data_IF_923523992764
#
_entry.id   IF_923523992764
#
_cell.length_a   1.000
_cell.length_b   1.000
_cell.length_c   1.000
_cell.angle_alpha   90.00
_cell.angle_beta   90.00
_cell.angle_gamma   90.00
#
_symmetry.space_group_name_H-M   'P 1'
#
loop_
_entity.id
_entity.type
_entity.pdbx_description
1 polymer ?
#
# COMPACT_ATOMS: atom_id res chain seq x y z
N UNK A 1 18.79 37.39 -5.36
CA UNK A 1 17.65 36.26 -6.32
C UNK A 1 17.30 35.36 -4.41
N UNK A 2 15.96 35.55 -4.61
CA UNK A 2 15.12 34.53 -3.25
C UNK A 2 15.21 32.86 -4.30
N UNK A 3 16.28 32.73 -3.20
CA UNK A 3 16.23 30.73 -3.06
C UNK A 3 14.35 30.67 -3.42
N UNK A 4 13.91 29.94 -4.02
CA UNK A 4 11.95 29.45 -3.37
C UNK A 4 12.57 28.11 -2.77
N UNK A 5 12.28 28.21 -1.93
CA UNK A 5 12.22 26.64 -0.95
C UNK A 5 11.36 25.35 -2.00
N UNK A 6 11.91 23.95 -1.93
CA UNK A 6 11.59 23.68 -2.73
C UNK A 6 10.20 22.70 -1.87
N UNK A 7 9.34 22.68 -2.47
CA UNK A 7 8.15 22.12 -1.32
C UNK A 7 8.03 21.06 -1.75
N UNK A 8 7.21 20.14 -0.64
CA UNK A 8 7.48 18.57 -0.50
C UNK A 8 6.98 18.26 -1.74
N UNK A 9 5.82 18.75 -2.06
CA UNK A 9 5.24 18.26 -3.79
C UNK A 9 6.22 18.25 -4.41
N UNK A 10 6.95 19.29 -5.39
CA UNK A 10 8.18 19.73 -5.92
C UNK A 10 9.50 18.57 -6.22
N UNK A 11 9.95 18.13 -4.79
CA UNK A 11 10.69 17.24 -4.08
C UNK A 11 10.50 15.56 -4.40
N UNK A 12 8.86 15.26 -4.78
CA UNK A 12 8.42 13.94 -4.87
C UNK A 12 7.94 13.87 -5.90
N UNK A 13 7.30 14.99 -6.85
CA UNK A 13 7.02 15.04 -8.06
C UNK A 13 5.49 14.46 -8.34
N UNK A 14 4.38 15.33 -7.23
CA UNK A 14 3.40 14.70 -6.60
C UNK A 14 1.80 15.18 -7.71
N UNK A 15 2.70 15.54 -9.34
CA UNK A 15 1.39 15.86 -10.26
C UNK A 15 0.15 14.91 -10.71
N UNK A 16 0.32 13.53 -10.00
CA UNK A 16 -0.51 12.86 -9.79
C UNK A 16 -1.30 12.54 -8.47
N UNK A 17 -1.19 13.24 -7.72
CA UNK A 17 -1.36 12.83 -6.44
C UNK A 17 -2.86 14.28 -5.95
N UNK A 18 -3.44 14.03 -4.73
CA UNK A 18 -3.84 14.41 -3.94
C UNK A 18 -3.60 13.97 -2.21
N UNK A 19 -3.57 14.93 -1.40
CA UNK A 19 -3.05 14.77 -0.17
C UNK A 19 -4.16 14.80 0.99
N UNK A 20 -4.36 13.74 1.85
CA UNK A 20 -5.46 13.70 2.91
C UNK A 20 -4.45 13.91 3.97
N UNK A 21 -4.84 15.22 4.85
CA UNK A 21 -3.94 15.34 5.84
C UNK A 21 -5.23 15.08 7.77
N UNK A 22 -4.31 14.88 8.23
CA UNK A 22 -4.92 14.59 9.61
C UNK A 22 -5.84 16.10 10.67
N UNK A 23 -5.97 17.27 9.70
CA UNK A 23 -6.63 18.35 10.24
C UNK A 23 -8.10 18.45 9.50
N UNK A 24 -9.24 18.81 10.44
CA UNK A 24 -10.45 18.78 10.22
C UNK A 24 -10.63 19.61 8.86
N UNK A 25 -11.46 19.79 7.72
CA UNK A 25 -11.94 20.26 6.76
C UNK A 25 -12.79 21.63 7.77
N UNK A 26 -12.91 22.83 7.15
CA UNK A 26 -13.80 23.70 7.58
C UNK A 26 -15.34 23.48 7.55
N UNK A 27 -15.78 22.38 6.25
CA UNK A 27 -17.02 22.32 6.14
C UNK A 27 -17.64 21.28 6.89
N UNK A 28 -16.62 20.21 7.20
CA UNK A 28 -17.35 18.75 7.76
C UNK A 28 -16.76 18.54 8.79
N UNK A 29 -15.63 19.07 9.64
CA UNK A 29 -15.17 18.35 10.56
C UNK A 29 -13.88 17.09 10.02
N UNK A 30 -14.03 16.52 8.49
CA UNK A 30 -13.01 15.21 8.25
C UNK A 30 -11.83 15.65 7.62
N UNK A 31 -10.97 14.59 7.50
CA UNK A 31 -9.71 15.03 7.04
C UNK A 31 -10.03 15.55 5.52
N UNK A 32 -9.17 17.10 5.85
CA UNK A 32 -9.20 17.30 4.83
C UNK A 32 -8.01 16.95 3.26
N UNK A 33 -8.42 17.06 2.38
CA UNK A 33 -8.40 16.60 0.75
C UNK A 33 -7.38 17.79 0.13
N UNK A 34 -6.37 17.76 -0.09
CA UNK A 34 -5.47 18.74 -0.52
C UNK A 34 -5.30 18.54 -2.12
N UNK A 35 -5.59 19.40 -3.03
CA UNK A 35 -5.58 19.31 -4.58
C UNK A 35 -4.61 19.93 -5.20
N UNK A 36 -4.27 19.87 -6.26
CA UNK A 36 -3.56 21.20 -7.13
C UNK A 36 -4.58 22.54 -7.14
N UNK A 37 -3.74 23.64 -7.08
CA UNK A 37 -2.43 24.03 -6.53
C UNK A 37 -2.48 23.85 -5.38
N UNK A 38 -3.19 23.71 -4.80
CA UNK A 38 -3.22 24.19 -2.82
C UNK A 38 -1.84 23.35 -2.24
N UNK A 39 -1.39 21.64 -2.44
CA UNK A 39 -0.51 21.29 -3.24
C UNK A 39 0.82 21.44 -3.17
N UNK A 40 0.48 22.26 -4.51
CA UNK A 40 2.16 22.19 -5.32
C UNK A 40 2.91 23.20 -4.05
N UNK A 41 2.30 23.85 -3.23
CA UNK A 41 2.89 24.74 -2.19
C UNK A 41 2.53 24.74 -0.54
N UNK A 42 2.21 23.10 -0.52
CA UNK A 42 1.96 23.23 0.93
C UNK A 42 3.05 22.19 1.73
N UNK A 43 3.54 22.80 2.98
CA UNK A 43 4.32 21.99 3.79
C UNK A 43 3.74 22.53 5.00
N UNK A 44 3.98 21.49 5.95
CA UNK A 44 3.35 21.85 7.65
C UNK A 44 4.16 20.78 7.94
N UNK A 45 4.21 20.34 9.68
CA UNK A 45 4.58 19.42 10.62
C UNK A 45 4.07 17.92 10.62
N UNK A 46 3.20 18.14 9.40
CA UNK A 46 2.42 16.57 9.21
C UNK A 46 3.15 16.39 7.80
N UNK A 47 3.72 17.12 6.67
CA UNK A 47 3.87 16.89 5.45
C UNK A 47 5.07 18.09 4.69
N UNK A 48 6.04 17.55 5.41
CA UNK A 48 7.38 18.15 5.32
C UNK A 48 9.09 17.73 4.71
N UNK A 49 9.69 18.61 4.16
CA UNK A 49 11.12 18.34 3.35
C UNK A 49 12.21 18.38 4.96
N UNK A 50 12.52 16.99 4.90
CA UNK A 50 13.38 17.32 6.55
C UNK A 50 15.06 17.00 5.66
N UNK A 51 15.67 17.80 6.11
CA UNK A 51 17.24 17.91 5.89
C UNK A 51 17.39 17.74 4.25
N UNK A 52 16.24 18.71 3.55
CA UNK A 52 16.73 18.37 2.27
C UNK A 52 16.82 16.87 1.44
N UNK A 53 16.08 15.98 2.37
CA UNK A 53 16.81 14.32 2.22
C UNK A 53 15.25 13.14 1.85
N UNK A 54 14.19 13.35 2.45
CA UNK A 54 12.89 12.85 1.87
C UNK A 54 12.18 14.03 2.84
N UNK A 55 10.56 13.74 2.50
CA UNK A 55 9.55 14.22 3.03
C UNK A 55 9.03 13.37 4.37
N UNK A 56 8.88 14.18 5.54
CA UNK A 56 8.48 13.32 6.41
C UNK A 56 6.61 13.79 6.70
N UNK A 57 6.28 11.97 6.38
CA UNK A 57 4.91 12.77 6.40
C UNK A 57 4.19 11.76 8.43
N UNK A 58 3.79 12.79 8.85
CA UNK A 58 3.64 12.95 10.46
C UNK A 58 2.42 12.91 10.89
N UNK A 59 2.17 11.63 11.82
CA UNK A 59 0.55 11.79 12.23
C UNK A 59 -0.30 11.11 13.14
N UNK A 60 -1.05 12.39 14.21
CA UNK A 60 -1.06 12.21 15.08
C UNK A 60 -2.46 11.32 15.41
N UNK A 61 -2.20 10.50 16.89
CA UNK A 61 -3.14 9.30 16.72
C UNK A 61 -4.77 10.09 17.00
N UNK A 62 -4.96 11.70 17.67
CA UNK A 62 -5.83 11.92 17.59
C UNK A 62 -5.92 12.87 16.17
N UNK A 63 -5.73 12.93 15.25
CA UNK A 63 -5.73 13.53 13.98
C UNK A 63 -7.29 13.19 13.51
N UNK A 64 -8.01 14.45 12.61
CA UNK A 64 -8.77 14.18 11.98
C UNK A 64 -8.98 12.88 10.92
N UNK A 65 -9.75 12.01 10.57
CA UNK A 65 -10.12 11.09 9.97
C UNK A 65 -11.12 11.24 8.46
N UNK A 66 -11.34 10.81 7.31
CA UNK A 66 -12.04 10.81 6.50
C UNK A 66 -13.32 9.74 6.86
N UNK A 67 -14.31 10.02 5.81
CA UNK A 67 -15.42 9.50 5.93
C UNK A 67 -15.38 7.83 5.81
N UNK A 68 -15.92 7.31 6.35
CA UNK A 68 -15.81 5.58 6.81
C UNK A 68 -14.59 5.16 7.15
N UNK A 69 -13.87 5.96 7.64
CA UNK A 69 -12.64 5.41 8.77
C UNK A 69 -12.40 5.90 9.80
N UNK A 70 -12.07 5.29 10.32
CA UNK A 70 -11.84 6.11 12.04
C UNK A 70 -10.68 6.39 13.07
N UNK A 71 -9.80 6.42 11.70
CA UNK A 71 -7.85 6.16 12.02
C UNK A 71 -7.47 7.49 10.99
N UNK A 72 -6.38 8.40 11.65
CA UNK A 72 -6.30 9.40 10.86
C UNK A 72 -4.89 8.64 9.91
N UNK A 73 -5.00 10.21 9.09
CA UNK A 73 -3.59 9.79 8.15
C UNK A 73 -3.10 10.95 7.63
N UNK A 74 -1.65 11.07 7.02
CA UNK A 74 -1.11 12.03 5.78
C UNK A 74 -0.86 10.64 4.89
N UNK A 75 -1.63 10.77 3.83
CA UNK A 75 -1.72 9.80 2.60
C UNK A 75 -1.92 10.81 1.40
N UNK A 76 -1.32 10.01 0.20
CA UNK A 76 -1.42 10.20 -1.02
C UNK A 76 -2.70 9.30 -1.18
N UNK A 77 -3.32 10.38 -2.48
CA UNK A 77 -3.98 9.17 -2.93
C UNK A 77 -3.79 9.62 -4.14
N UNK A 78 -3.71 8.71 -5.69
CA UNK A 78 -3.64 9.04 -6.89
C UNK A 78 -4.68 9.59 -7.55
N UNK A 79 -4.41 10.75 -8.53
CA UNK A 79 -5.51 11.57 -9.53
C UNK A 79 -5.21 11.59 -10.75
N UNK A 80 -5.77 12.33 -11.51
CA UNK A 80 -5.18 13.04 -12.67
C UNK A 80 -4.09 13.45 -12.43
N UNK A 81 -3.31 14.06 -13.78
CA UNK A 81 -2.16 15.25 -13.50
C UNK A 81 -2.78 16.35 -13.25
N UNK A 82 -2.38 17.19 -12.27
CA UNK A 82 -2.65 18.35 -11.61
C UNK A 82 -4.34 18.62 -11.33
N UNK A 83 -4.96 17.36 -10.98
CA UNK A 83 -6.39 17.10 -10.52
C UNK A 83 -6.30 18.39 -9.74
N UNK A 84 -7.44 19.31 -9.69
CA UNK A 84 -8.04 20.58 -9.07
C UNK A 84 -9.07 20.10 -8.03
N UNK A 85 -9.70 18.99 -8.14
CA UNK A 85 -10.59 18.82 -6.89
C UNK A 85 -11.40 16.77 -7.70
N UNK A 86 -12.20 16.21 -6.51
CA UNK A 86 -12.21 15.28 -6.38
C UNK A 86 -13.32 14.38 -7.88
N UNK A 87 -13.18 15.13 -8.72
CA UNK A 87 -13.74 14.64 -10.10
C UNK A 87 -12.67 14.42 -10.70
N UNK A 88 -11.68 14.95 -10.61
CA UNK A 88 -10.33 14.77 -11.46
C UNK A 88 -9.62 13.32 -11.23
N UNK A 89 -10.78 12.09 -11.03
CA UNK A 89 -9.84 10.88 -10.33
C UNK A 89 -9.02 10.06 -11.47
N UNK A 90 -8.05 9.54 -11.20
CA UNK A 90 -7.23 8.06 -11.98
C UNK A 90 -8.11 7.07 -10.77
N UNK A 91 -8.53 6.61 -11.92
CA UNK A 91 -8.85 5.01 -11.34
C UNK A 91 -8.26 4.17 -12.28
N UNK A 92 -8.33 2.78 -12.05
CA UNK A 92 -8.21 1.72 -13.36
C UNK A 92 -8.52 0.50 -12.52
N UNK A 93 -7.98 -0.41 -13.69
CA UNK A 93 -9.02 -2.07 -12.98
C UNK A 93 -7.84 -3.22 -13.78
N UNK A 94 -7.17 -3.65 -12.77
CA UNK A 94 -6.25 -4.77 -13.01
C UNK A 94 -6.65 -6.08 -13.24
N UNK A 95 -8.27 -6.19 -12.53
CA UNK A 95 -8.83 -7.40 -13.19
C UNK A 95 -8.73 -8.27 -14.07
N UNK A 96 -8.95 -7.09 -14.89
CA UNK A 96 -8.92 -7.85 -16.64
C UNK A 96 -7.77 -8.43 -17.46
N UNK A 97 -8.09 -9.59 -17.80
CA UNK A 97 -6.51 -10.34 -18.77
C UNK A 97 -6.48 -8.76 -19.79
N UNK A 98 -4.98 -8.78 -19.83
CA UNK A 98 -4.25 -8.00 -21.15
C UNK A 98 -3.02 -7.75 -20.58
N UNK A 99 -2.02 -6.97 -21.48
CA UNK A 99 -0.79 -6.14 -21.19
C UNK A 99 -1.28 -5.32 -20.52
N UNK A 100 -1.88 -3.85 -19.96
CA UNK A 100 -1.77 -3.40 -19.34
C UNK A 100 -1.66 -3.35 -17.53
N UNK A 101 -0.29 -3.01 -17.32
CA UNK A 101 0.64 -2.94 -15.85
C UNK A 101 -0.34 -1.47 -15.38
N UNK A 102 -0.09 -1.61 -14.28
CA UNK A 102 -0.43 -0.67 -12.87
C UNK A 102 0.58 -0.56 -11.90
N UNK A 103 1.12 0.16 -11.75
CA UNK A 103 2.50 0.25 -10.69
C UNK A 103 2.82 0.95 -10.02
N UNK A 104 2.36 0.64 -8.86
CA UNK A 104 3.18 2.23 -7.63
C UNK A 104 4.79 1.35 -6.98
N UNK A 105 5.54 2.14 -6.95
CA UNK A 105 6.70 2.22 -6.59
C UNK A 105 7.37 3.31 -5.37
N UNK A 106 7.86 2.66 -4.60
CA UNK A 106 8.42 4.06 -3.31
C UNK A 106 9.76 3.49 -2.86
N UNK A 107 10.12 4.15 -2.06
CA UNK A 107 11.23 4.43 -1.53
C UNK A 107 10.85 4.77 0.23
N UNK A 108 10.70 4.26 1.13
CA UNK A 108 10.40 4.86 2.30
C UNK A 108 11.01 4.38 3.77
N UNK A 109 10.99 4.67 4.61
CA UNK A 109 11.53 4.10 6.03
C UNK A 109 10.19 4.59 6.44
N UNK A 110 9.99 3.80 7.83
CA UNK A 110 9.04 4.01 9.03
C UNK A 110 9.60 4.45 10.10
N UNK A 111 9.70 5.37 10.78
CA UNK A 111 10.27 6.28 11.62
C UNK A 111 9.67 6.08 13.08
N UNK A 112 8.91 6.31 13.29
CA UNK A 112 7.81 6.02 14.36
C UNK A 112 6.56 5.42 14.34
N UNK A 113 6.28 4.22 15.22
CA UNK A 113 5.05 3.73 15.12
C UNK A 113 4.28 4.04 16.63
N UNK A 114 2.65 4.38 16.63
CA UNK A 114 2.36 4.59 18.31
C UNK A 114 2.24 3.64 19.01
N UNK A 115 3.09 3.58 20.17
CA UNK A 115 3.28 2.44 21.39
C UNK A 115 2.74 1.54 21.99
N UNK A 116 1.26 1.71 22.31
CA UNK A 116 0.15 1.12 23.03
C UNK A 116 -0.34 0.19 21.56
N UNK A 117 -0.64 0.50 20.28
CA UNK A 117 -1.28 -0.41 19.29
C UNK A 117 -0.48 -0.09 18.15
N UNK A 118 0.77 -0.34 18.04
CA UNK A 118 1.52 -0.11 17.07
C UNK A 118 1.49 -0.83 15.86
N UNK A 119 0.25 -0.36 14.58
CA UNK A 119 -0.30 -0.51 13.39
C UNK A 119 0.05 0.33 12.95
N UNK A 120 0.44 0.40 11.10
CA UNK A 120 0.23 1.36 10.24
C UNK A 120 0.31 1.09 8.78
N UNK A 121 -0.53 1.68 7.90
CA UNK A 121 -0.18 0.85 6.65
C UNK A 121 0.56 2.09 5.69
N UNK A 122 1.70 1.29 5.49
CA UNK A 122 2.56 2.32 4.36
C UNK A 122 1.65 2.77 2.52
N UNK A 123 1.14 1.76 2.49
CA UNK A 123 0.87 1.38 0.40
C UNK A 123 -0.60 0.42 0.14
N UNK A 124 -1.48 1.12 -0.46
CA UNK A 124 -2.74 0.15 -0.50
C UNK A 124 -2.52 0.40 -2.47
N UNK A 125 -3.68 -0.65 -2.54
CA UNK A 125 -4.85 -0.24 -3.29
C UNK A 125 -5.96 -0.56 -3.13
N UNK A 126 -6.57 0.24 -3.53
CA UNK A 126 -7.87 0.88 -3.01
C UNK A 126 -9.30 0.78 -3.82
N UNK A 127 -10.36 -0.02 -3.72
CA UNK A 127 -11.32 0.00 -4.81
C UNK A 127 -12.77 0.94 -4.24
N UNK A 128 -13.87 0.50 -3.77
CA UNK A 128 -14.97 1.20 -3.12
C UNK A 128 -14.15 1.27 -2.06
N UNK A 129 -13.61 -0.31 -1.14
CA UNK A 129 -13.03 -0.32 -0.45
C UNK A 129 -11.83 -0.67 -0.13
N UNK A 130 -10.91 -0.85 1.35
CA UNK A 130 -9.52 -1.39 1.19
C UNK A 130 -9.86 -2.65 0.71
N UNK A 131 -8.51 -2.67 -0.23
CA UNK A 131 -8.03 -4.41 -0.89
C UNK A 131 -6.79 -4.67 -0.53
N UNK A 132 -5.94 -4.46 -1.16
CA UNK A 132 -4.49 -5.00 -0.97
C UNK A 132 -3.77 -3.41 0.31
N UNK A 133 -3.41 -3.99 1.56
CA UNK A 133 -2.87 -2.98 2.35
C UNK A 133 -1.52 -3.14 2.49
N UNK A 134 -0.07 -2.90 3.01
CA UNK A 134 1.00 -3.21 3.17
C UNK A 134 1.34 -2.35 4.16
N UNK A 135 1.51 -3.58 5.60
CA UNK A 135 0.99 -2.86 6.53
C UNK A 135 2.64 -2.96 7.81
N UNK A 136 2.71 -2.06 8.41
CA UNK A 136 3.55 -2.48 9.76
C UNK A 136 2.87 -2.66 11.03
N UNK A 137 3.13 -3.95 11.56
CA UNK A 137 2.45 -4.24 12.75
C UNK A 137 3.49 -5.23 13.83
N UNK A 138 2.88 -5.60 15.28
CA UNK A 138 3.58 -6.16 16.30
C UNK A 138 3.35 -7.60 15.29
N UNK A 139 4.86 -8.62 15.74
CA UNK A 139 5.34 -9.86 15.47
C UNK A 139 5.52 -10.24 16.58
N UNK A 140 6.21 -11.90 16.28
CA UNK A 140 6.98 -12.54 17.20
C UNK A 140 8.11 -11.93 17.70
N UNK A 141 9.16 -11.26 16.68
CA UNK A 141 10.26 -10.86 16.58
C UNK A 141 10.45 -9.60 16.74
N UNK A 142 9.29 -8.23 17.21
CA UNK A 142 9.36 -7.37 17.09
C UNK A 142 8.29 -6.69 16.05
N UNK A 143 8.62 -5.83 15.00
CA UNK A 143 8.01 -5.45 13.71
C UNK A 143 7.56 -6.24 12.89
N UNK A 144 6.74 -6.39 12.39
CA UNK A 144 6.47 -7.00 10.87
C UNK A 144 6.27 -5.96 9.90
N UNK A 145 6.52 -6.14 8.78
CA UNK A 145 5.95 -5.81 7.70
C UNK A 145 5.41 -6.63 6.38
N UNK A 146 3.87 -6.68 6.13
CA UNK A 146 2.95 -7.55 5.90
C UNK A 146 2.62 -6.87 4.65
N UNK A 147 2.17 -7.88 3.98
CA UNK A 147 0.58 -8.10 2.57
C UNK A 147 -0.21 -8.00 3.22
N UNK A 148 -1.53 -7.89 3.17
CA UNK A 148 -3.16 -8.12 3.44
C UNK A 148 -4.15 -7.72 2.61
N UNK A 149 -4.80 -8.57 2.59
CA UNK A 149 -5.80 -8.09 1.65
C UNK A 149 -6.97 -8.10 2.54
N UNK A 150 -8.14 -7.08 2.37
CA UNK A 150 -9.04 -6.66 3.26
C UNK A 150 -10.57 -6.99 2.98
N UNK A 151 -10.55 -6.84 1.71
CA UNK A 151 -11.67 -7.07 0.53
C UNK A 151 -12.40 -8.70 0.90
N UNK A 152 -11.57 -9.91 1.10
CA UNK A 152 -11.86 -11.35 0.58
C UNK A 152 -12.31 -11.63 2.61
N UNK A 153 -13.05 -12.47 2.07
CA UNK A 153 -13.41 -13.16 3.87
C UNK A 153 -12.48 -14.53 3.98
N UNK A 154 -11.63 -14.81 4.90
CA UNK A 154 -12.32 -13.94 6.14
C UNK A 154 -11.35 -12.07 5.60
N UNK A 155 -12.29 -11.34 6.12
CA UNK A 155 -11.46 -9.90 6.22
C UNK A 155 -10.08 -10.18 6.63
N UNK A 156 -9.59 -9.12 6.48
CA UNK A 156 -8.05 -9.18 6.36
C UNK A 156 -7.26 -10.51 6.52
N UNK A 157 -7.08 -11.21 5.44
CA UNK A 157 -6.10 -12.01 5.25
C UNK A 157 -5.07 -11.96 4.76
N UNK A 158 -4.11 -12.60 5.56
CA UNK A 158 -2.54 -12.33 5.44
C UNK A 158 -2.15 -12.61 4.15
N UNK A 159 -1.67 -12.09 3.28
CA UNK A 159 -1.07 -12.74 2.07
C UNK A 159 0.24 -13.11 2.24
N UNK A 160 1.06 -12.70 3.18
CA UNK A 160 1.91 -12.82 3.56
C UNK A 160 3.43 -11.99 4.49
N UNK A 161 4.43 -12.08 4.90
CA UNK A 161 5.22 -11.57 5.13
C UNK A 161 6.89 -10.55 4.38
N UNK A 162 6.58 -9.67 4.18
CA UNK A 162 7.23 -8.96 3.34
C UNK A 162 8.46 -8.81 4.25
N UNK A 163 8.96 -9.00 5.77
CA UNK A 163 10.18 -8.66 6.36
C UNK A 163 9.38 -9.32 8.06
N UNK A 164 10.18 -10.10 8.86
CA UNK A 164 9.58 -10.36 9.64
C UNK A 164 10.14 -10.02 11.18
N UNK A 165 11.20 -9.12 10.55
CA UNK A 165 12.04 -8.44 11.86
C UNK A 165 12.55 -7.20 11.38
N UNK A 166 11.17 -6.52 11.05
CA UNK A 166 11.35 -5.01 10.18
C UNK A 166 12.10 -4.06 11.57
N UNK A 167 12.88 -3.30 11.49
CA UNK A 167 14.15 -2.49 12.04
C UNK A 167 13.25 -0.68 11.75
N UNK A 168 12.52 -0.44 12.76
CA UNK A 168 12.30 1.10 11.93
C UNK A 168 13.81 2.28 11.93
N UNK A 169 13.22 2.88 10.92
CA UNK A 169 14.23 3.70 10.71
C UNK A 169 15.01 3.22 9.62
N UNK A 170 15.21 1.49 9.58
CA UNK A 170 15.18 1.11 7.80
C UNK A 170 14.40 1.96 6.40
N UNK A 171 15.60 2.17 5.89
CA UNK A 171 14.86 2.39 4.49
C UNK A 171 14.67 1.01 3.34
N UNK A 172 13.67 1.15 2.73
CA UNK A 172 13.26 0.06 1.73
C UNK A 172 12.95 0.56 0.57
N UNK A 173 12.56 -0.27 -0.54
CA UNK A 173 12.19 -0.38 -1.60
C UNK A 173 10.79 -1.28 -1.55
N UNK A 174 9.64 -0.63 -2.13
CA UNK A 174 8.44 -1.36 -1.94
C UNK A 174 8.06 -0.96 -3.83
N UNK A 175 7.59 -2.15 -4.80
CA UNK A 175 6.90 -2.06 -5.81
C UNK A 175 5.51 -2.92 -5.80
N UNK A 176 4.11 -2.27 -5.61
CA UNK A 176 2.99 -3.25 -6.02
C UNK A 176 3.08 -3.19 -7.74
N UNK A 177 2.84 -4.27 -8.17
CA UNK A 177 2.26 -4.01 -9.59
C UNK A 177 1.17 -4.89 -9.93
N UNK A 178 0.22 -4.52 -10.77
CA UNK A 178 -1.07 -4.99 -11.22
C UNK A 178 -1.19 -5.48 -12.47
N UNK A 179 -1.30 -6.25 -12.78
CA UNK A 179 -1.27 -7.01 -14.60
C UNK A 179 -1.98 -8.40 -14.41
N UNK A 180 -3.16 -8.40 -15.65
CA UNK A 180 -3.59 -9.67 -15.64
C UNK A 180 -4.09 -10.85 -14.49
N UNK A 181 -5.03 -9.85 -14.00
CA UNK A 181 -5.39 -10.14 -12.86
C UNK A 181 -4.45 -10.86 -11.52
N UNK A 182 -3.78 -10.33 -11.37
CA UNK A 182 -2.38 -11.06 -10.51
C UNK A 182 -1.99 -9.59 -9.73
N UNK A 183 -1.52 -9.66 -8.61
CA UNK A 183 -0.93 -8.74 -7.70
C UNK A 183 1.08 -9.34 -7.42
N UNK A 184 1.74 -8.42 -7.78
CA UNK A 184 3.02 -9.14 -7.23
C UNK A 184 3.44 -8.32 -6.56
N UNK A 185 4.11 -8.22 -5.34
CA UNK A 185 4.74 -7.50 -4.74
C UNK A 185 6.23 -7.42 -4.09
N UNK A 186 7.10 -6.47 -4.76
CA UNK A 186 8.22 -6.56 -4.99
C UNK A 186 8.85 -6.19 -3.30
N UNK A 187 9.87 -6.73 -2.80
CA UNK A 187 10.25 -5.99 -1.69
C UNK A 187 12.28 -5.93 -1.63
N UNK A 188 12.60 -4.86 -1.42
CA UNK A 188 14.01 -4.23 -1.48
C UNK A 188 14.88 -4.97 -3.00
N UNK A 189 14.47 -6.12 -3.35
CA UNK A 189 14.76 -6.46 -4.47
C UNK A 189 13.61 -5.97 -5.69
N UNK A 190 13.88 -5.51 -6.30
CA UNK A 190 12.57 -4.79 -7.71
C UNK A 190 12.48 -5.87 -8.71
N UNK A 191 12.95 -7.26 -8.81
CA UNK A 191 13.73 -7.59 -9.93
C UNK A 191 12.68 -8.94 -9.70
N UNK A 192 12.60 -9.96 -8.42
CA UNK A 192 11.83 -10.21 -8.45
C UNK A 192 10.75 -10.25 -7.38
N UNK A 193 9.64 -10.54 -7.43
CA UNK A 193 7.94 -10.43 -6.38
C UNK A 193 8.54 -11.36 -5.30
N UNK A 194 8.43 -10.75 -4.05
CA UNK A 194 8.20 -11.31 -2.72
C UNK A 194 7.12 -12.00 -2.80
N UNK A 195 5.55 -11.66 -3.14
CA UNK A 195 4.77 -12.14 -2.64
C UNK A 195 3.89 -12.21 -4.44
N UNK A 196 3.70 -12.65 -4.79
CA UNK A 196 2.56 -12.92 -6.06
C UNK A 196 1.16 -14.16 -5.69
N UNK A 197 0.06 -13.19 -6.02
CA UNK A 197 -0.86 -13.46 -5.16
C UNK A 197 -2.29 -13.37 -6.78
N UNK A 198 -3.46 -14.09 -6.98
CA UNK A 198 -4.02 -13.79 -7.15
C UNK A 198 -5.55 -12.15 -7.37
N UNK A 199 -5.63 -11.03 -8.12
CA UNK A 199 -6.30 -10.19 -7.45
C UNK A 199 -7.73 -9.95 -8.64
N UNK A 200 -8.46 -10.46 -8.24
CA UNK A 200 -9.93 -10.68 -9.00
C UNK A 200 -11.25 -9.72 -8.52
N UNK A 201 -11.87 -9.20 -9.68
CA UNK A 201 -13.10 -8.58 -9.39
C UNK A 201 -14.24 -9.34 -8.63
N UNK A 202 -14.58 -8.45 -7.16
CA UNK A 202 -16.00 -9.47 -6.74
C UNK A 202 -15.05 -10.37 -5.75
N UNK A 203 -13.76 -10.49 -5.37
CA UNK A 203 -13.44 -11.43 -4.50
C UNK A 203 -11.85 -10.81 -3.71
N UNK A 204 -11.03 -9.93 -4.89
CA UNK A 204 -9.99 -9.42 -3.76
C UNK A 204 -10.44 -8.05 -3.81
N UNK A 205 -10.94 -7.16 -4.79
CA UNK A 205 -11.07 -5.51 -4.56
C UNK A 205 -12.43 -5.41 -5.36
N UNK A 206 -13.30 -4.54 -5.18
CA UNK A 206 -14.39 -3.90 -6.55
C UNK A 206 -13.53 -2.90 -6.64
N UNK A 207 -13.00 -3.07 -8.22
CA UNK A 207 -12.05 -2.35 -9.34
C UNK A 207 -13.24 -1.80 -10.41
N UNK A 208 -14.18 -1.95 -9.97
CA UNK A 208 -15.81 -1.49 -11.24
C UNK A 208 -16.91 -1.19 -10.17
N UNK A 209 -17.53 -0.04 -10.55
CA UNK A 209 -18.47 0.07 -10.16
C UNK A 209 -19.78 -0.80 -11.14
N UNK A 210 -20.99 -1.60 -10.23
CA UNK A 210 -21.56 -3.03 -10.56
C UNK A 210 -22.91 -2.21 -11.71
N UNK A 211 -22.97 -0.80 -11.38
CA UNK A 211 -23.91 -0.03 -12.39
C UNK A 211 -23.57 0.52 -13.73
N UNK A 212 -22.60 0.89 -13.00
CA UNK A 212 -21.46 2.40 -14.24
C UNK A 212 -20.65 1.25 -15.38
N UNK A 213 -20.19 0.37 -14.39
CA UNK A 213 -19.07 -0.26 -15.18
C UNK A 213 -17.63 1.08 -15.04
N UNK A 214 -17.94 1.88 -14.61
CA UNK A 214 -16.75 3.25 -13.80
C UNK A 214 -15.43 2.09 -13.15
N UNK A 215 -14.59 2.36 -13.45
CA UNK A 215 -13.38 2.03 -12.75
C UNK A 215 -12.56 2.90 -11.88
N UNK A 216 -12.88 1.99 -10.58
CA UNK A 216 -13.02 2.36 -8.87
C UNK A 216 -11.50 2.04 -8.66
N UNK A 217 -10.89 1.40 -9.11
CA UNK A 217 -9.18 0.89 -7.97
C UNK A 217 -8.55 2.15 -8.40
N UNK A 218 -7.31 2.07 -7.19
CA UNK A 218 -6.20 3.88 -7.53
C UNK A 218 -5.08 2.78 -6.52
N UNK A 219 -4.12 3.46 -6.56
CA UNK A 219 -3.30 3.81 -5.62
C UNK A 219 -3.18 4.82 -4.44
N UNK A 220 -3.02 3.75 -2.88
CA UNK A 220 -2.84 5.07 -2.35
C UNK A 220 -1.01 4.75 -1.67
N UNK A 221 -0.76 5.92 -0.97
CA UNK A 221 0.68 5.69 -0.66
C UNK A 221 0.94 6.28 0.77
N UNK A 222 1.44 6.60 1.80
CA UNK A 222 1.66 7.40 2.82
C UNK A 222 1.58 6.77 4.45
N UNK A 223 1.36 7.53 5.33
CA UNK A 223 1.26 7.03 6.80
C UNK A 223 -0.11 7.40 7.33
N UNK A 224 -0.78 6.06 7.34
CA UNK A 224 -2.34 5.67 7.96
C UNK A 224 -1.99 4.49 8.76
N UNK A 225 -2.55 5.60 9.88
CA UNK A 225 -2.67 4.99 11.17
C UNK A 225 -3.48 3.73 11.45
N UNK A 226 -3.49 2.35 12.04
CA UNK A 226 -4.27 1.81 12.40
C UNK A 226 -4.68 1.75 13.90
N UNK A 227 -4.47 2.89 14.08
CA UNK A 227 -4.53 3.50 15.83
C UNK A 227 -5.56 4.86 15.88
N UNK A 228 -5.78 4.87 16.36
CA UNK A 228 -6.66 5.95 17.22
C UNK A 228 -6.92 6.39 18.83
N UNK A 229 -7.54 7.65 19.42
CA UNK A 229 -7.35 7.86 20.88
C UNK A 229 -8.43 6.74 21.64
N UNK A 230 -8.42 5.44 21.34
CA UNK A 230 -9.43 4.28 21.65
C UNK A 230 -8.30 3.56 22.14
N UNK A 231 -7.54 3.43 21.08
CA UNK A 231 -6.33 2.42 21.27
C UNK A 231 -4.91 2.93 21.74
N UNK A 232 -4.33 3.97 21.61
CA UNK A 232 -3.58 4.57 21.88
C UNK A 232 -3.36 6.12 22.95
N UNK A 233 -2.22 6.86 23.13
CA UNK A 233 -2.27 8.16 23.73
C UNK A 233 -2.78 8.94 23.03
N UNK A 234 -3.05 10.12 22.74
CA UNK A 234 -3.68 11.64 22.25
C UNK A 234 -2.41 11.93 21.75
N UNK A 235 -1.48 12.03 22.58
CA UNK A 235 -0.15 12.73 22.07
C UNK A 235 0.71 11.42 21.25
N UNK A 236 0.49 10.52 21.00
CA UNK A 236 1.72 9.65 20.18
C UNK A 236 1.08 9.85 18.88
N UNK A 237 2.21 9.36 17.85
CA UNK A 237 2.03 10.02 16.39
C UNK A 237 3.24 8.58 16.16
N UNK A 238 2.47 8.27 14.73
CA UNK A 238 3.10 7.60 13.53
C UNK A 238 4.32 8.63 12.79
N UNK A 239 5.10 8.09 12.09
CA UNK A 239 5.61 8.80 11.20
C UNK A 239 6.27 7.97 10.14
N UNK A 240 6.52 8.10 8.89
CA UNK A 240 7.54 7.75 8.09
C UNK A 240 8.36 8.89 7.15
N UNK A 241 9.65 8.74 6.51
CA UNK A 241 10.14 9.04 5.74
C UNK A 241 10.22 8.67 4.16
N UNK A 242 9.53 9.16 3.82
CA UNK A 242 9.22 8.85 2.06
C UNK A 242 10.06 9.92 1.34
N UNK A 243 11.15 9.17 0.63
CA UNK A 243 11.95 9.51 -0.53
C UNK A 243 11.55 9.61 -2.09
N UNK A 244 11.05 8.75 -2.20
CA UNK A 244 10.09 8.75 -3.67
C UNK A 244 8.89 8.02 -3.89
N UNK A 245 8.03 8.35 -4.64
CA UNK A 245 6.57 8.02 -5.11
C UNK A 245 6.80 8.12 -6.63
N UNK A 246 6.82 6.39 -7.23
CA UNK A 246 6.06 7.24 -8.33
C UNK A 246 4.66 5.97 -9.12
N UNK A 247 3.40 6.46 -9.63
CA UNK A 247 2.70 5.48 -10.06
C UNK A 247 2.54 6.03 -11.65
N UNK A 248 2.78 4.00 -12.36
CA UNK A 248 2.65 4.01 -13.99
C UNK A 248 1.69 3.59 -13.95
N UNK A 249 0.98 3.46 -15.49
CA UNK A 249 0.16 2.88 -16.32
C UNK A 249 0.45 2.91 -17.81
N UNK A 250 0.83 1.50 -18.19
CA UNK A 250 0.79 1.04 -19.35
C UNK A 250 0.90 -0.08 -19.91
N UNK A 251 1.31 -0.14 -21.02
CA UNK A 251 1.26 -1.62 -21.46
C UNK A 251 2.96 -2.18 -21.46
N UNK A 252 2.61 -3.83 -20.42
CA UNK A 252 3.75 -4.09 -19.91
C UNK A 252 3.68 -5.65 -21.04
N UNK A 253 5.17 -5.33 -21.86
CA UNK A 253 5.27 -6.52 -22.57
C UNK A 253 6.31 -7.31 -22.01
N UNK A 254 6.72 -6.91 -20.27
CA UNK A 254 7.18 -8.29 -19.63
C UNK A 254 6.14 -9.25 -18.72
N UNK A 255 6.00 -10.32 -18.93
CA UNK A 255 5.57 -11.34 -18.59
C UNK A 255 5.93 -11.80 -17.19
N UNK A 256 5.32 -11.42 -16.03
CA UNK A 256 6.35 -11.62 -14.43
C UNK A 256 6.34 -12.32 -14.46
N UNK A 257 7.45 -12.63 -13.31
CA UNK A 257 8.34 -14.12 -13.17
C UNK A 257 7.00 -15.10 -13.13
N UNK A 258 7.29 -16.45 -13.83
CA UNK A 258 6.27 -17.28 -13.84
C UNK A 258 6.66 -18.34 -12.30
N UNK A 259 8.04 -18.00 -11.66
CA UNK A 259 8.59 -18.99 -11.01
C UNK A 259 8.43 -18.78 -9.19
N UNK A 260 7.64 -17.44 -9.10
CA UNK A 260 7.14 -17.32 -7.79
C UNK A 260 6.13 -18.29 -7.33
N UNK A 261 5.78 -18.41 -5.76
CA UNK A 261 5.38 -19.02 -5.18
C UNK A 261 4.29 -18.36 -5.25
N UNK A 262 2.87 -19.36 -5.94
CA UNK A 262 1.52 -18.60 -5.99
C UNK A 262 0.83 -18.91 -4.44
N UNK A 263 0.47 -18.00 -4.05
CA UNK A 263 -0.10 -18.47 -2.42
C UNK A 263 -1.42 -18.50 -3.22
N UNK A 264 -1.89 -19.69 -3.06
CA UNK A 264 -3.28 -20.12 -3.04
C UNK A 264 -3.92 -19.57 -1.81
N UNK A 265 -4.63 -19.05 -2.09
CA UNK A 265 -5.77 -18.41 -1.13
C UNK A 265 -6.83 -19.64 -0.67
N UNK A 266 -6.56 -20.25 0.65
CA UNK A 266 -7.40 -21.02 0.97
C UNK A 266 -9.31 -20.52 0.90
N UNK A 267 -9.83 -21.04 0.22
CA UNK A 267 -11.20 -20.42 -0.45
C UNK A 267 -11.92 -21.45 1.31
N UNK A 268 -11.83 -22.30 1.39
CA UNK A 268 -12.39 -22.96 2.75
C UNK A 268 -11.90 -22.48 4.04
N UNK A 269 -12.81 -22.26 5.62
CA UNK A 269 -12.75 -22.62 6.86
C UNK A 269 -12.49 -23.80 6.82
N UNK A 270 -11.19 -24.52 6.77
CA UNK A 270 -10.74 -26.11 7.14
C UNK A 270 -9.34 -26.25 7.31
N UNK A 271 -8.97 -26.90 8.32
CA UNK A 271 -7.76 -26.92 9.16
C UNK A 271 -6.28 -27.41 8.31
N UNK A 272 -5.42 -26.96 8.41
CA UNK A 272 -4.01 -27.22 7.78
C UNK A 272 -3.41 -28.60 7.38
N UNK A 273 -3.40 -29.29 6.19
CA UNK A 273 -2.50 -30.68 6.38
C UNK A 273 -1.72 -30.34 5.47
N UNK A 274 -0.72 -30.65 5.93
CA UNK A 274 0.85 -30.72 4.69
C UNK A 274 0.84 -31.97 4.27
N UNK A 275 0.63 -31.70 3.34
CA UNK A 275 1.03 -33.10 2.55
C UNK A 275 2.56 -32.70 2.31
N UNK A 276 3.57 -33.94 2.34
CA UNK A 276 4.79 -33.56 1.78
C UNK A 276 5.23 -34.22 0.08
N UNK A 277 5.76 -33.96 -0.50
CA UNK A 277 5.86 -34.52 -2.32
C UNK A 277 6.97 -35.53 -1.45
N UNK A 278 6.35 -36.78 -1.39
CA UNK A 278 7.47 -37.91 -1.69
C UNK A 278 7.87 -37.95 -2.79
N UNK A 279 9.70 -37.32 -3.42
CA UNK A 279 10.27 -38.30 -4.13
C UNK A 279 10.28 -39.99 -4.19
N UNK A 280 10.01 -40.56 -5.51
CA UNK A 280 10.61 -41.47 -5.46
C UNK A 280 11.58 -41.46 -6.65
N UNK A 281 12.94 -41.65 -6.22
CA UNK A 281 13.96 -41.97 -6.73
C UNK A 281 14.01 -43.76 -6.13
N UNK A 282 14.07 -44.50 -7.01
CA UNK A 282 14.78 -45.72 -6.32
C UNK A 282 15.16 -46.29 -8.04
N UNK A 283 15.79 -46.98 -8.30
CA UNK A 283 16.82 -47.27 -9.36
C UNK A 283 17.26 -49.06 -8.65
N UNK A 284 17.08 -49.61 -9.47
CA UNK A 284 17.92 -50.86 -9.36
C UNK A 284 17.35 -52.69 -8.76
N UNK A 285 17.87 -53.85 -10.14
CA UNK A 285 18.19 -54.35 -9.83
C UNK A 285 17.77 -56.09 -9.49
N UNK A 286 17.68 -56.78 -11.20
CA UNK A 286 17.47 -58.50 -10.71
C UNK A 286 17.94 -59.03 -9.72
N UNK A 287 16.92 -60.34 -9.85
CA UNK A 287 17.70 -61.72 -9.82
C UNK A 287 16.26 -63.09 -9.90
N UNK A 288 16.05 -63.60 -10.84
CA UNK A 288 16.12 -64.33 -11.59
C UNK A 288 15.45 -65.40 -10.81
N UNK A 289 15.22 -66.74 -11.23
CA UNK A 289 14.79 -68.30 -10.94
C UNK A 289 15.86 -68.74 -10.04
#
# INVERSE_FOLDING_TARGET
MKLIAMSPAAFLGLSHWALDLPVPDASNAMAQRLYHPALDAYSSKYFDIVNGSYVALTVPVDGAHTLNSDYPRVELREVRANATNSSFLRNFDPTSSGIVSHELSLAMAVATIPPKHPQLTVAQVKGDKACLMIELQSGSKGFQLVASNHYFQPKNQLLGVLDSSFSLSTKFNLKLQLQDGMVYIYYNDMTTPRIMAPFKHHQDCNCRNATTNQTLCYFKAGNYLGTNTSYDDADAVGAINLYSIKAWHGNSTKIPPQNATIIKKNTSSSSITLVPVLSALLVLCCLMF
#
